data_IF_842468030133
#
_entry.id   IF_842468030133
#
_cell.length_a   1.000
_cell.length_b   1.000
_cell.length_c   1.000
_cell.angle_alpha   90.00
_cell.angle_beta   90.00
_cell.angle_gamma   90.00
#
_symmetry.space_group_name_H-M   'P 1'
#
loop_
_entity.id
_entity.type
_entity.pdbx_description
1 polymer ?
#
# COMPACT_ATOMS: atom_id res chain seq x y z
N UNK A 1 -52.60 19.12 9.42
CA UNK A 1 -51.99 19.32 8.67
C UNK A 1 -50.49 19.65 9.02
N UNK A 2 -49.91 20.31 10.05
CA UNK A 2 -48.91 20.53 10.52
C UNK A 2 -47.65 19.56 11.55
N UNK A 3 -48.56 18.54 12.07
CA UNK A 3 -48.04 17.86 13.04
C UNK A 3 -47.24 16.65 12.30
N UNK A 4 -47.98 16.05 10.83
CA UNK A 4 -47.30 14.96 9.97
C UNK A 4 -46.46 15.32 9.30
N UNK A 5 -45.73 16.43 9.28
CA UNK A 5 -45.04 17.34 8.35
C UNK A 5 -43.66 17.28 9.33
N UNK A 6 -43.63 17.85 10.42
CA UNK A 6 -42.79 17.81 11.63
C UNK A 6 -42.23 16.31 11.82
N UNK A 7 -42.92 15.49 11.82
CA UNK A 7 -42.90 13.97 12.30
C UNK A 7 -42.12 13.62 11.24
N UNK A 8 -42.31 13.35 10.18
CA UNK A 8 -41.53 12.96 8.60
C UNK A 8 -40.04 13.64 8.95
N UNK A 9 -40.25 14.56 9.23
CA UNK A 9 -39.00 15.65 9.19
C UNK A 9 -38.00 14.95 10.19
N UNK A 10 -38.82 14.94 11.37
CA UNK A 10 -38.17 14.40 12.79
C UNK A 10 -37.26 13.52 12.18
N UNK A 11 -38.53 12.20 11.81
CA UNK A 11 -37.93 11.02 11.59
C UNK A 11 -37.06 10.83 10.96
N UNK A 12 -37.31 11.51 9.22
CA UNK A 12 -35.83 11.81 8.48
C UNK A 12 -34.65 12.43 8.85
N UNK A 13 -34.53 13.10 9.99
CA UNK A 13 -33.49 13.70 10.42
C UNK A 13 -32.84 12.56 11.29
N UNK A 14 -33.73 11.45 11.71
CA UNK A 14 -33.28 10.37 12.77
C UNK A 14 -32.64 8.94 12.32
N UNK A 15 -33.50 9.36 10.64
CA UNK A 15 -32.56 8.15 9.56
C UNK A 15 -31.01 8.64 9.01
N UNK A 16 -31.02 9.74 8.94
CA UNK A 16 -29.29 10.11 8.14
C UNK A 16 -28.37 10.32 9.68
N UNK A 17 -29.01 10.51 10.93
CA UNK A 17 -28.10 10.28 12.37
C UNK A 17 -27.87 9.16 12.55
N UNK A 18 -28.88 8.22 11.99
CA UNK A 18 -28.81 6.47 12.66
C UNK A 18 -28.05 6.21 11.29
N UNK A 19 -27.98 6.77 10.52
CA UNK A 19 -26.64 6.34 8.80
C UNK A 19 -25.18 6.41 9.32
N UNK A 20 -24.97 7.56 9.81
CA UNK A 20 -23.77 8.35 10.70
C UNK A 20 -23.26 7.37 11.31
N UNK A 21 -24.13 7.26 12.18
CA UNK A 21 -23.78 6.28 13.62
C UNK A 21 -23.12 5.01 13.31
N UNK A 22 -23.74 3.77 12.76
CA UNK A 22 -22.91 2.84 12.17
C UNK A 22 -21.61 2.68 11.34
N UNK A 23 -21.84 4.05 10.76
CA UNK A 23 -20.23 4.07 9.56
C UNK A 23 -19.41 5.00 10.42
N UNK A 24 -19.80 5.95 11.25
CA UNK A 24 -19.06 6.18 11.93
C UNK A 24 -17.99 4.97 13.56
N UNK A 25 -19.12 4.14 13.93
CA UNK A 25 -18.46 2.75 14.30
C UNK A 25 -18.15 1.96 14.01
N UNK A 26 -18.14 2.01 12.86
CA UNK A 26 -17.33 1.23 11.21
C UNK A 26 -16.28 2.01 11.06
N UNK A 27 -16.08 2.96 11.00
CA UNK A 27 -14.82 3.78 10.96
C UNK A 27 -13.95 3.85 12.62
N UNK A 28 -14.41 4.00 13.68
CA UNK A 28 -13.62 3.62 14.52
C UNK A 28 -13.40 2.57 15.40
N UNK A 29 -13.53 1.44 14.50
CA UNK A 29 -13.68 -0.26 14.98
C UNK A 29 -11.57 -0.17 14.82
N UNK A 30 -10.59 0.00 15.78
CA UNK A 30 -9.43 -0.62 15.43
C UNK A 30 -9.88 -1.81 15.05
N UNK A 31 -9.15 -2.20 13.73
CA UNK A 31 -8.68 -3.19 13.70
C UNK A 31 -8.02 -4.72 14.18
N UNK A 32 -9.12 -5.00 15.40
CA UNK A 32 -7.93 -5.42 16.47
C UNK A 32 -7.21 -6.38 15.69
N UNK A 33 -5.90 -6.34 15.68
CA UNK A 33 -4.91 -7.00 15.63
C UNK A 33 -4.55 -8.03 16.93
N UNK A 34 -5.58 -8.16 17.98
CA UNK A 34 -5.56 -8.77 19.27
C UNK A 34 -5.52 -10.56 18.72
N UNK A 35 -4.56 -11.08 18.24
CA UNK A 35 -4.37 -12.60 18.21
C UNK A 35 -3.60 -12.96 19.74
N UNK A 36 -4.49 -14.02 20.06
CA UNK A 36 -3.92 -13.83 21.44
C UNK A 36 -2.77 -14.68 22.16
N UNK A 37 -1.83 -14.27 21.10
CA UNK A 37 -0.21 -14.88 21.64
C UNK A 37 1.05 -14.00 21.66
N UNK A 38 0.39 -12.79 22.00
CA UNK A 38 1.11 -12.00 22.72
C UNK A 38 2.48 -12.29 24.14
N UNK A 39 1.93 -13.12 24.91
CA UNK A 39 3.16 -13.53 25.55
C UNK A 39 4.15 -14.26 25.11
N UNK A 40 3.77 -15.24 24.22
CA UNK A 40 4.35 -15.96 23.78
C UNK A 40 5.35 -15.04 22.67
N UNK A 41 5.16 -14.11 21.84
CA UNK A 41 5.75 -13.03 21.08
C UNK A 41 6.96 -12.40 21.19
N UNK A 42 6.73 -11.97 23.02
CA UNK A 42 7.92 -11.16 23.15
C UNK A 42 9.24 -11.79 22.98
N UNK A 43 9.46 -12.74 23.61
CA UNK A 43 10.84 -13.64 23.56
C UNK A 43 11.19 -13.96 22.68
N UNK A 44 10.37 -14.58 21.29
CA UNK A 44 10.73 -15.08 20.05
C UNK A 44 11.33 -13.81 19.74
N UNK A 45 10.57 -12.19 19.70
CA UNK A 45 10.86 -10.93 19.26
C UNK A 45 12.71 -10.85 19.85
N UNK A 46 13.35 -10.97 21.07
CA UNK A 46 14.52 -10.90 21.27
C UNK A 46 15.26 -11.70 21.04
N UNK A 47 14.77 -12.93 20.57
CA UNK A 47 16.24 -13.83 19.56
C UNK A 47 16.05 -13.56 18.42
N UNK A 48 14.45 -13.04 17.63
CA UNK A 48 14.61 -12.47 16.36
C UNK A 48 15.76 -11.50 16.37
N UNK A 49 15.78 -10.83 16.93
CA UNK A 49 16.22 -9.35 16.41
C UNK A 49 17.97 -9.44 16.77
N UNK A 50 17.96 -10.76 17.44
CA UNK A 50 20.12 -11.12 17.58
C UNK A 50 19.61 -11.69 16.25
N UNK A 51 19.40 -12.81 16.14
CA UNK A 51 19.42 -13.36 14.80
C UNK A 51 19.63 -12.28 13.12
N UNK A 52 18.85 -11.64 13.23
CA UNK A 52 18.45 -10.29 12.27
C UNK A 52 19.43 -9.25 11.84
N UNK A 53 20.27 -9.24 13.25
CA UNK A 53 20.78 -8.04 13.43
C UNK A 53 22.49 -8.39 12.24
N UNK A 54 22.73 -7.34 11.79
CA UNK A 54 24.26 -7.27 10.98
C UNK A 54 25.25 -7.52 12.09
N UNK A 55 26.04 -8.83 12.68
CA UNK A 55 27.23 -8.95 13.37
C UNK A 55 28.13 -7.37 13.18
N UNK A 56 28.02 -6.64 14.36
CA UNK A 56 29.60 -5.75 14.20
C UNK A 56 30.80 -6.49 14.07
N UNK A 57 32.13 -6.51 13.80
CA UNK A 57 33.35 -7.09 14.07
C UNK A 57 33.05 -7.59 15.77
N UNK A 58 33.18 -6.39 15.96
CA UNK A 58 33.60 -6.97 17.66
C UNK A 58 32.50 -7.59 18.51
N UNK A 59 31.50 -7.53 18.05
CA UNK A 59 30.14 -8.51 18.74
C UNK A 59 30.28 -10.04 18.15
N UNK A 60 31.26 -10.60 17.21
CA UNK A 60 31.92 -11.56 16.61
C UNK A 60 32.68 -12.07 16.87
N UNK A 61 33.57 -11.13 17.29
CA UNK A 61 34.80 -11.83 18.26
C UNK A 61 34.95 -12.05 19.72
N UNK A 62 33.74 -11.04 20.46
CA UNK A 62 33.14 -11.64 21.67
C UNK A 62 32.22 -12.72 21.30
N UNK A 63 31.18 -13.10 20.49
CA UNK A 63 30.69 -14.49 20.54
C UNK A 63 31.33 -15.80 20.52
N UNK A 64 32.25 -15.46 19.11
CA UNK A 64 33.26 -16.47 19.05
C UNK A 64 34.03 -16.76 20.34
N UNK A 65 34.88 -15.95 21.01
CA UNK A 65 35.60 -16.02 21.90
C UNK A 65 35.01 -16.75 23.19
N UNK A 66 33.68 -15.90 23.43
CA UNK A 66 32.47 -16.61 24.66
C UNK A 66 32.17 -18.27 24.22
N UNK A 67 31.91 -18.78 23.36
CA UNK A 67 31.10 -19.93 22.34
C UNK A 67 32.40 -20.97 22.77
N UNK A 68 33.50 -20.38 21.91
CA UNK A 68 34.84 -21.77 22.16
C UNK A 68 35.07 -21.64 23.29
N UNK A 69 35.42 -20.72 24.64
CA UNK A 69 35.58 -20.86 25.78
C UNK A 69 34.65 -21.76 26.70
N UNK A 70 33.27 -21.53 26.12
CA UNK A 70 32.47 -22.68 27.20
C UNK A 70 32.66 -24.07 26.76
N UNK A 71 32.84 -23.65 25.41
CA UNK A 71 32.88 -25.79 24.75
C UNK A 71 34.22 -25.95 25.29
N UNK A 72 35.44 -25.21 25.32
CA UNK A 72 36.71 -25.91 26.11
C UNK A 72 36.11 -25.95 27.33
N UNK A 73 35.80 -25.07 28.52
CA UNK A 73 35.31 -25.41 29.86
C UNK A 73 34.48 -26.73 29.93
N UNK A 74 33.38 -27.26 29.21
CA UNK A 74 32.91 -28.59 28.98
C UNK A 74 33.51 -29.11 28.87
N UNK A 75 34.42 -29.72 27.49
CA UNK A 75 35.61 -30.42 27.42
C UNK A 75 35.78 -30.56 28.66
N UNK A 76 37.08 -29.67 29.23
CA UNK A 76 37.80 -29.77 30.41
C UNK A 76 36.89 -30.67 31.57
N UNK A 77 35.52 -29.98 31.69
CA UNK A 77 34.79 -30.93 33.10
C UNK A 77 34.38 -32.42 32.42
N UNK A 78 34.45 -32.33 31.19
CA UNK A 78 34.30 -34.21 30.85
C UNK A 78 35.65 -34.77 31.18
N UNK A 79 36.27 -34.32 30.95
CA UNK A 79 38.21 -35.05 31.30
C UNK A 79 37.94 -36.26 30.31
N UNK A 80 38.22 -37.75 30.73
CA UNK A 80 38.65 -38.34 30.22
C UNK A 80 37.30 -39.63 29.10
N UNK A 81 36.17 -39.09 29.55
CA UNK A 81 35.24 -39.07 28.47
C UNK A 81 35.15 -38.57 27.13
N UNK A 82 35.86 -37.85 27.33
CA UNK A 82 35.91 -37.20 25.43
C UNK A 82 37.11 -37.10 24.98
N UNK A 83 38.32 -37.82 25.45
CA UNK A 83 39.77 -38.92 24.57
C UNK A 83 39.09 -39.04 23.30
N UNK A 84 38.08 -39.82 23.35
CA UNK A 84 38.17 -40.49 22.29
C UNK A 84 37.40 -39.88 21.28
N UNK A 85 36.88 -38.18 21.26
CA UNK A 85 35.58 -37.65 20.68
C UNK A 85 36.02 -36.09 21.33
N UNK A 86 37.28 -35.52 20.36
CA UNK A 86 38.16 -34.39 20.84
C UNK A 86 36.93 -33.03 20.27
N UNK A 87 36.18 -33.11 19.56
CA UNK A 87 35.51 -32.28 18.79
C UNK A 87 34.14 -32.33 19.51
N UNK A 88 33.26 -32.80 20.12
CA UNK A 88 31.72 -32.77 20.19
C UNK A 88 31.28 -31.45 21.24
N UNK A 89 31.90 -30.96 22.02
CA UNK A 89 31.87 -30.32 22.68
C UNK A 89 31.65 -28.80 21.71
N UNK A 90 32.46 -28.51 20.68
CA UNK A 90 32.58 -27.19 19.49
C UNK A 90 31.33 -27.32 18.60
N UNK A 91 30.76 -28.57 18.51
CA UNK A 91 29.67 -28.55 17.39
C UNK A 91 28.61 -27.42 17.85
N UNK A 92 27.66 -27.65 18.74
CA UNK A 92 26.70 -26.68 19.34
C UNK A 92 27.60 -24.79 19.35
N UNK A 93 28.66 -24.86 20.06
CA UNK A 93 29.17 -23.48 20.22
C UNK A 93 29.55 -23.03 18.36
N UNK A 94 30.13 -23.47 17.76
CA UNK A 94 30.37 -22.97 16.01
C UNK A 94 28.51 -22.50 15.47
N UNK A 95 27.68 -23.92 16.09
CA UNK A 95 26.04 -23.26 15.39
C UNK A 95 26.02 -22.42 15.80
N UNK A 96 26.02 -21.94 17.15
CA UNK A 96 25.35 -20.89 18.12
C UNK A 96 26.38 -19.53 17.29
N UNK A 97 27.73 -19.70 17.27
CA UNK A 97 28.25 -18.36 16.03
C UNK A 97 27.81 -18.45 14.84
N UNK A 98 27.47 -18.71 14.24
CA UNK A 98 27.01 -19.44 12.72
C UNK A 98 25.17 -18.32 12.82
N UNK A 99 24.44 -18.60 14.05
CA UNK A 99 23.24 -18.26 14.15
C UNK A 99 23.36 -16.65 14.72
N UNK A 100 24.15 -16.61 15.31
CA UNK A 100 24.01 -15.18 16.20
C UNK A 100 25.14 -14.34 15.80
N UNK A 101 26.39 -14.41 15.30
CA UNK A 101 27.44 -13.42 14.41
C UNK A 101 27.97 -14.11 13.21
N UNK A 102 26.71 -15.06 12.44
CA UNK A 102 26.72 -14.71 10.82
C UNK A 102 27.60 -16.18 10.17
N UNK A 103 27.69 -16.47 9.09
CA UNK A 103 28.51 -17.37 8.58
C UNK A 103 29.84 -17.16 8.86
N UNK A 104 30.45 -16.12 8.79
CA UNK A 104 31.99 -15.60 8.73
C UNK A 104 32.66 -16.37 10.23
N UNK A 105 32.22 -15.00 11.34
CA UNK A 105 31.99 -15.90 12.40
C UNK A 105 31.94 -17.35 12.72
N UNK A 106 31.11 -18.07 12.09
CA UNK A 106 30.98 -19.30 12.62
C UNK A 106 31.94 -20.30 11.50
N UNK A 107 32.84 -19.88 10.41
CA UNK A 107 34.07 -19.85 10.18
C UNK A 107 34.81 -20.02 10.84
N UNK A 108 35.24 -18.73 11.11
CA UNK A 108 36.18 -18.84 11.92
C UNK A 108 36.33 -19.36 13.15
N UNK A 109 35.47 -19.62 13.81
CA UNK A 109 35.27 -20.38 15.42
C UNK A 109 35.67 -22.24 14.94
N UNK A 110 35.88 -22.53 13.62
CA UNK A 110 36.09 -24.22 13.03
C UNK A 110 37.55 -23.60 13.54
N UNK A 111 37.99 -23.11 13.23
CA UNK A 111 39.06 -22.54 12.48
C UNK A 111 40.16 -22.75 14.13
N UNK A 112 39.08 -21.41 14.90
CA UNK A 112 39.95 -21.44 16.50
C UNK A 112 39.40 -22.66 17.64
N UNK A 113 38.35 -23.37 17.14
CA UNK A 113 37.89 -24.65 17.91
C UNK A 113 39.27 -25.76 17.82
N UNK A 114 39.21 -25.60 16.30
CA UNK A 114 40.58 -26.79 15.79
C UNK A 114 41.89 -26.66 16.46
N UNK A 115 42.40 -24.98 16.83
CA UNK A 115 43.36 -24.27 17.21
C UNK A 115 43.32 -24.70 18.80
N UNK A 116 42.29 -24.74 19.34
CA UNK A 116 42.63 -24.98 20.80
C UNK A 116 42.55 -26.54 21.10
N UNK A 117 41.83 -26.92 20.41
CA UNK A 117 42.25 -28.85 20.56
C UNK A 117 43.33 -29.25 20.65
N UNK A 118 44.01 -28.99 19.08
CA UNK A 118 45.21 -29.18 19.12
C UNK A 118 46.46 -29.23 19.73
N UNK A 119 46.21 -27.65 20.32
CA UNK A 119 47.05 -27.24 21.50
C UNK A 119 47.01 -27.22 22.59
N UNK A 120 45.82 -27.52 23.59
CA UNK A 120 45.30 -27.54 24.43
C UNK A 120 45.22 -28.62 25.08
N UNK A 121 44.81 -29.45 24.12
CA UNK A 121 44.04 -30.80 24.98
C UNK A 121 45.22 -32.22 24.27
N UNK A 122 45.72 -32.10 22.79
CA UNK A 122 46.38 -33.13 22.48
C UNK A 122 48.21 -33.30 22.90
N UNK A 123 48.73 -34.21 23.18
CA UNK A 123 49.96 -34.58 23.45
C UNK A 123 50.49 -35.38 22.98
N UNK A 124 51.00 -36.16 22.19
CA UNK A 124 52.42 -34.83 22.15
C UNK A 124 52.57 -33.79 20.86
N UNK A 125 52.85 -32.39 21.24
CA UNK A 125 52.80 -31.28 20.50
C UNK A 125 53.42 -31.44 19.28
N UNK A 126 52.98 -31.68 17.88
CA UNK A 126 53.47 -31.01 16.42
C UNK A 126 55.09 -31.82 16.26
N UNK A 127 54.56 -33.41 16.48
CA UNK A 127 55.95 -34.21 15.21
C UNK A 127 54.96 -34.21 13.97
N UNK A 128 55.53 -34.09 12.92
CA UNK A 128 54.78 -34.27 11.48
C UNK A 128 54.44 -36.04 11.41
N UNK A 129 53.88 -36.49 12.08
CA UNK A 129 52.94 -38.02 12.25
C UNK A 129 52.11 -37.76 12.85
N UNK A 130 51.35 -37.05 12.37
CA UNK A 130 49.31 -37.36 12.35
C UNK A 130 49.26 -38.34 11.74
N UNK A 131 48.69 -39.17 12.72
CA UNK A 131 48.35 -40.67 12.69
C UNK A 131 47.00 -40.26 11.63
N UNK A 132 47.07 -40.88 10.60
CA UNK A 132 45.63 -40.86 9.81
C UNK A 132 43.91 -40.92 10.51
N UNK A 133 43.99 -41.24 11.71
CA UNK A 133 42.96 -41.31 12.33
C UNK A 133 42.70 -39.72 12.75
N UNK A 134 43.28 -39.10 13.08
CA UNK A 134 43.80 -37.49 13.90
C UNK A 134 43.26 -36.79 12.94
N UNK A 135 43.98 -37.14 11.36
CA UNK A 135 43.72 -36.08 10.24
C UNK A 135 41.90 -36.38 9.72
N UNK A 136 41.67 -37.73 9.44
CA UNK A 136 40.20 -38.42 9.17
C UNK A 136 39.23 -37.16 10.04
N UNK A 137 39.35 -37.53 11.45
CA UNK A 137 38.61 -36.83 12.07
C UNK A 137 38.46 -35.25 12.15
N UNK A 138 39.67 -34.10 11.83
CA UNK A 138 39.78 -32.77 11.55
C UNK A 138 38.92 -33.30 10.02
N UNK A 139 39.23 -33.67 9.32
CA UNK A 139 38.60 -33.27 8.38
C UNK A 139 36.97 -33.78 7.90
N UNK A 140 36.45 -34.83 8.65
CA UNK A 140 35.05 -34.73 9.36
C UNK A 140 34.30 -33.59 9.63
N UNK A 141 35.51 -33.31 11.20
CA UNK A 141 35.07 -32.09 11.91
C UNK A 141 34.72 -31.13 10.86
N UNK A 142 36.25 -30.17 10.14
CA UNK A 142 35.45 -29.30 9.31
C UNK A 142 34.45 -29.42 8.05
N UNK A 143 33.95 -30.28 7.48
CA UNK A 143 33.25 -31.39 6.64
C UNK A 143 31.68 -31.19 7.31
N UNK A 144 31.88 -31.22 8.54
CA UNK A 144 30.45 -31.60 9.35
C UNK A 144 30.14 -29.82 9.81
N UNK A 145 31.13 -29.33 10.25
CA UNK A 145 30.71 -28.12 10.84
C UNK A 145 30.70 -27.02 9.47
N UNK A 146 31.27 -27.02 8.19
CA UNK A 146 30.95 -26.40 7.29
C UNK A 146 29.57 -25.76 7.02
N UNK A 147 29.26 -27.85 6.72
CA UNK A 147 27.73 -28.52 6.58
C UNK A 147 26.83 -27.42 7.44
N UNK A 148 27.37 -27.24 8.93
CA UNK A 148 26.36 -26.77 9.68
C UNK A 148 26.50 -25.07 9.83
N UNK A 149 27.21 -24.52 9.61
CA UNK A 149 27.17 -23.15 9.08
C UNK A 149 26.81 -23.32 8.24
N UNK A 150 26.61 -23.17 6.81
CA UNK A 150 25.71 -23.49 5.76
C UNK A 150 24.41 -23.57 5.89
N UNK A 151 23.78 -24.62 6.73
CA UNK A 151 22.83 -24.43 7.51
C UNK A 151 21.97 -23.57 7.93
N UNK A 152 22.83 -23.18 8.78
CA UNK A 152 22.76 -21.81 9.57
C UNK A 152 22.37 -20.34 8.68
N UNK A 153 23.24 -20.40 8.00
CA UNK A 153 23.02 -19.36 7.26
C UNK A 153 21.78 -19.33 6.04
N UNK A 154 21.63 -20.27 5.85
CA UNK A 154 20.32 -20.84 4.78
C UNK A 154 19.37 -20.06 6.05
N UNK A 155 19.07 -20.98 6.76
CA UNK A 155 18.02 -20.91 8.12
C UNK A 155 17.69 -19.09 8.24
N UNK A 156 18.84 -18.09 9.07
CA UNK A 156 18.70 -16.45 8.60
C UNK A 156 18.68 -16.13 7.84
N UNK A 157 19.36 -16.45 6.49
CA UNK A 157 18.87 -15.49 5.49
C UNK A 157 17.01 -15.83 4.96
N UNK A 158 16.52 -17.12 5.58
CA UNK A 158 15.13 -17.24 4.95
C UNK A 158 14.10 -16.48 5.88
N UNK A 159 14.36 -16.55 7.23
CA UNK A 159 14.19 -15.69 8.15
C UNK A 159 14.25 -13.86 7.77
N UNK A 160 15.19 -14.26 7.29
CA UNK A 160 15.09 -12.39 6.83
C UNK A 160 14.29 -12.24 5.82
N UNK A 161 14.37 -12.62 5.03
CA UNK A 161 13.91 -12.46 3.77
C UNK A 161 12.11 -12.27 4.12
N UNK A 162 11.87 -13.69 5.03
CA UNK A 162 10.39 -13.93 5.77
C UNK A 162 9.68 -12.85 6.42
N UNK A 163 10.92 -11.96 7.23
CA UNK A 163 10.45 -10.45 7.84
C UNK A 163 10.29 -9.43 7.22
N UNK A 164 10.96 -9.45 5.98
CA UNK A 164 11.12 -8.23 5.03
C UNK A 164 10.09 -8.19 3.81
N UNK A 165 9.15 -9.86 4.01
CA UNK A 165 8.52 -9.64 3.52
C UNK A 165 6.74 -9.62 4.00
N UNK A 166 7.34 -9.73 5.44
CA UNK A 166 6.10 -9.45 6.38
C UNK A 166 6.21 -7.92 6.60
N UNK A 167 7.03 -7.36 6.74
CA UNK A 167 7.23 -5.92 6.71
C UNK A 167 6.37 -5.13 5.65
N UNK A 168 6.81 -5.64 4.74
CA UNK A 168 6.55 -5.11 3.18
C UNK A 168 4.74 -5.47 2.94
N UNK A 169 4.35 -6.70 3.70
CA UNK A 169 2.84 -6.80 3.86
C UNK A 169 2.34 -5.81 4.53
N UNK A 170 2.22 -5.65 5.64
CA UNK A 170 1.64 -4.87 6.70
C UNK A 170 2.26 -3.19 6.34
N UNK A 171 2.92 -2.49 5.88
CA UNK A 171 3.09 -1.31 5.00
C UNK A 171 1.78 -1.27 3.31
N UNK A 172 1.79 -2.05 2.80
CA UNK A 172 0.88 -1.93 1.92
C UNK A 172 -0.41 -2.21 2.08
N UNK A 173 -0.58 -3.07 3.54
CA UNK A 173 -2.22 -2.92 4.08
C UNK A 173 -2.32 -2.02 4.68
N UNK A 174 -1.58 -1.25 5.13
CA UNK A 174 -1.54 0.56 6.17
C UNK A 174 -2.14 1.51 4.78
N UNK A 175 -1.19 1.51 3.29
CA UNK A 175 -1.53 1.84 2.45
C UNK A 175 -2.91 1.73 1.95
N UNK A 176 -3.58 0.48 1.12
CA UNK A 176 -4.64 0.41 1.27
C UNK A 176 -5.55 0.88 2.02
N UNK A 177 -5.65 0.22 3.83
CA UNK A 177 -6.70 0.76 4.43
C UNK A 177 -6.85 2.48 4.55
N UNK A 178 -5.61 3.34 3.94
CA UNK A 178 -5.79 4.42 3.92
C UNK A 178 -6.73 5.11 3.16
N UNK A 179 -6.11 4.51 1.45
CA UNK A 179 -6.80 4.24 0.44
C UNK A 179 -8.49 4.06 0.48
N UNK A 180 -9.02 2.98 1.25
CA UNK A 180 -10.10 2.87 1.49
C UNK A 180 -10.74 3.71 2.20
N UNK A 181 -10.49 3.94 3.38
CA UNK A 181 -11.00 5.52 3.80
C UNK A 181 -11.34 6.79 3.34
N UNK A 182 -10.05 7.04 1.93
CA UNK A 182 -10.63 7.88 1.35
C UNK A 182 -11.65 7.55 0.29
N UNK A 183 -11.78 6.86 -0.17
CA UNK A 183 -12.91 6.29 -0.91
C UNK A 183 -13.98 6.43 -0.07
N UNK A 184 -14.02 5.59 1.08
CA UNK A 184 -15.47 5.80 2.10
C UNK A 184 -15.70 7.20 2.17
N UNK A 185 -14.68 8.44 2.68
CA UNK A 185 -15.13 9.92 2.69
C UNK A 185 -16.15 10.44 1.48
N UNK A 186 -15.47 9.94 0.30
CA UNK A 186 -16.20 10.53 -1.13
C UNK A 186 -17.09 10.03 -0.93
N UNK A 187 -17.71 8.30 -0.96
CA UNK A 187 -19.16 8.09 -1.05
C UNK A 187 -20.08 8.81 0.16
N UNK A 188 -18.95 9.16 1.21
CA UNK A 188 -20.13 9.79 2.38
C UNK A 188 -20.64 11.22 1.95
N UNK A 189 -19.43 12.04 1.47
CA UNK A 189 -19.80 12.97 0.63
C UNK A 189 -20.63 13.08 -0.10
N UNK A 190 -20.75 12.22 -1.33
CA UNK A 190 -21.19 12.21 -2.43
C UNK A 190 -23.33 12.03 -2.18
N UNK A 191 -23.01 11.20 -0.70
CA UNK A 191 -24.25 10.59 0.03
C UNK A 191 -24.86 12.15 0.58
N UNK A 192 -24.39 12.67 1.22
CA UNK A 192 -24.09 14.14 1.92
C UNK A 192 -25.10 15.22 0.82
N UNK A 193 -24.18 15.16 -0.62
CA UNK A 193 -24.58 16.26 -1.32
C UNK A 193 -25.72 15.33 -2.22
N UNK A 194 -25.95 14.76 -2.49
CA UNK A 194 -26.98 13.81 -3.28
C UNK A 194 -28.73 14.28 -2.34
N UNK A 195 -28.55 13.74 -1.34
CA UNK A 195 -29.39 14.34 -0.56
C UNK A 195 -30.11 15.87 -0.73
N UNK A 196 -29.02 16.61 -0.25
CA UNK A 196 -29.55 18.27 -0.30
C UNK A 196 -29.42 18.37 -1.08
N UNK A 197 -29.40 17.70 -2.54
CA UNK A 197 -29.56 18.66 -3.98
C UNK A 197 -31.16 18.26 -4.05
N UNK A 198 -31.32 16.63 -4.13
CA UNK A 198 -32.70 16.11 -4.47
C UNK A 198 -33.17 14.90 -3.87
N UNK A 199 -33.96 15.12 -2.11
CA UNK A 199 -34.33 14.44 -1.73
C UNK A 199 -35.23 13.59 -2.12
N UNK A 200 -36.13 13.46 -3.10
CA UNK A 200 -37.22 13.42 -3.78
C UNK A 200 -36.78 11.93 -4.97
N UNK A 201 -35.74 11.92 -5.41
CA UNK A 201 -35.09 11.15 -6.22
C UNK A 201 -33.59 10.26 -5.80
N UNK A 202 -33.28 10.95 -4.54
CA UNK A 202 -32.21 10.23 -3.67
C UNK A 202 -31.15 9.07 -4.57
N UNK A 203 -32.14 7.97 -4.32
CA UNK A 203 -31.70 6.60 -4.50
C UNK A 203 -31.39 6.61 -6.30
N UNK A 204 -32.06 6.93 -7.07
CA UNK A 204 -31.86 7.05 -8.21
C UNK A 204 -30.62 8.07 -9.06
N UNK A 205 -30.37 9.03 -8.29
CA UNK A 205 -29.60 10.36 -8.29
C UNK A 205 -28.10 9.54 -7.80
N UNK A 206 -28.09 8.86 -6.38
CA UNK A 206 -27.28 8.55 -6.00
C UNK A 206 -26.72 7.03 -6.43
N UNK A 207 -27.27 6.52 -7.65
CA UNK A 207 -27.02 5.16 -7.82
C UNK A 207 -26.03 5.53 -9.13
N UNK A 208 -26.72 6.59 -9.79
CA UNK A 208 -26.03 6.94 -11.36
C UNK A 208 -24.20 7.08 -10.74
N UNK A 209 -24.44 8.26 -9.92
CA UNK A 209 -23.53 8.56 -9.15
C UNK A 209 -22.20 7.91 -8.46
N UNK A 210 -22.92 6.64 -7.95
CA UNK A 210 -22.09 5.62 -7.52
C UNK A 210 -21.37 4.34 -8.80
N UNK A 211 -22.18 4.42 -10.17
CA UNK A 211 -21.90 4.09 -11.38
C UNK A 211 -20.76 4.71 -12.04
N UNK A 212 -21.01 6.15 -11.54
CA UNK A 212 -19.61 7.28 -12.33
C UNK A 212 -18.31 6.94 -11.54
N UNK A 213 -18.63 6.70 -9.93
CA UNK A 213 -16.95 6.54 -9.20
C UNK A 213 -16.73 5.26 -9.43
N UNK A 214 -17.62 4.44 -9.70
CA UNK A 214 -16.90 3.09 -9.86
C UNK A 214 -16.55 2.81 -11.27
N UNK A 215 -16.47 3.25 -12.20
CA UNK A 215 -15.82 3.58 -13.57
C UNK A 215 -14.65 4.56 -12.98
N UNK A 216 -14.63 5.38 -12.33
CA UNK A 216 -13.18 5.86 -12.00
C UNK A 216 -12.05 4.69 -11.35
N UNK A 217 -12.92 4.36 -10.63
CA UNK A 217 -11.92 3.43 -9.60
C UNK A 217 -11.67 1.91 -10.68
N UNK A 218 -12.75 1.56 -11.51
CA UNK A 218 -11.97 0.44 -12.62
C UNK A 218 -10.83 1.06 -13.13
N UNK A 219 -10.93 2.41 -13.82
CA UNK A 219 -9.73 2.91 -14.38
C UNK A 219 -8.33 2.92 -13.13
N UNK A 220 -8.57 3.19 -12.48
CA UNK A 220 -7.11 3.34 -11.58
C UNK A 220 -6.63 1.35 -11.04
N UNK A 221 -8.01 0.54 -11.18
CA UNK A 221 -7.75 -0.99 -10.70
C UNK A 221 -6.93 -1.52 -11.67
N UNK A 222 -6.52 -0.82 -12.93
CA UNK A 222 -5.85 -1.48 -14.22
C UNK A 222 -4.55 -2.12 -13.98
N UNK A 223 -3.92 -2.89 -14.67
CA UNK A 223 -2.30 -3.27 -13.80
C UNK A 223 -1.58 -2.26 -14.44
N UNK A 224 -1.45 -1.58 -15.10
CA UNK A 224 -0.86 -0.62 -15.78
C UNK A 224 -1.03 0.76 -14.57
N UNK A 225 -1.96 1.13 -14.28
CA UNK A 225 -2.15 2.11 -13.58
C UNK A 225 -0.96 3.30 -12.32
N UNK A 226 -0.16 3.47 -12.56
CA UNK A 226 0.21 4.16 -11.98
C UNK A 226 -0.26 6.04 -12.52
N UNK A 227 -0.71 5.89 -13.74
CA UNK A 227 -1.15 7.35 -13.98
C UNK A 227 -2.90 7.09 -15.10
N UNK A 228 -3.84 7.87 -15.54
CA UNK A 228 -4.91 7.29 -15.76
C UNK A 228 -5.08 8.64 -17.17
N UNK A 229 -5.38 7.66 -18.07
CA UNK A 229 -5.38 8.53 -19.91
C UNK A 229 -6.69 9.53 -19.88
N UNK A 230 -6.83 10.56 -20.22
CA UNK A 230 -7.19 11.64 -19.76
C UNK A 230 -8.07 11.66 -20.99
N UNK A 231 -7.83 11.63 -21.83
CA UNK A 231 -9.24 11.03 -22.89
C UNK A 231 -10.02 10.11 -22.75
N UNK A 232 -9.42 8.70 -22.03
CA UNK A 232 -10.20 7.47 -21.06
C UNK A 232 -11.18 8.19 -20.40
N UNK A 233 -10.34 8.89 -19.43
CA UNK A 233 -11.41 9.55 -18.34
C UNK A 233 -12.49 10.12 -19.14
N UNK A 234 -12.55 11.20 -19.53
CA UNK A 234 -13.59 12.05 -20.34
C UNK A 234 -14.60 10.60 -20.65
N UNK A 235 -14.16 10.32 -21.83
CA UNK A 235 -14.89 9.13 -22.21
C UNK A 235 -15.91 8.41 -21.81
N UNK A 236 -15.25 7.88 -20.70
CA UNK A 236 -15.95 6.86 -19.93
C UNK A 236 -17.14 7.62 -18.81
N UNK A 237 -16.89 9.24 -18.88
CA UNK A 237 -17.62 9.64 -17.66
C UNK A 237 -19.06 10.23 -18.70
N UNK A 238 -18.68 10.60 -20.13
CA UNK A 238 -19.45 10.62 -20.81
C UNK A 238 -20.50 9.84 -21.79
N UNK A 239 -19.85 8.49 -21.73
CA UNK A 239 -20.84 7.25 -22.33
C UNK A 239 -21.64 6.78 -22.28
N UNK A 240 -22.49 7.29 -20.41
CA UNK A 240 -23.56 6.61 -20.60
C UNK A 240 -24.68 8.35 -20.90
N UNK A 241 -24.34 9.32 -21.37
CA UNK A 241 -24.92 10.26 -21.83
C UNK A 241 -25.10 10.50 -23.36
N UNK A 242 -23.54 9.63 -24.43
CA UNK A 242 -23.88 10.37 -25.51
C UNK A 242 -24.65 9.71 -26.71
N UNK A 243 -26.16 9.63 -26.70
CA UNK A 243 -26.95 9.90 -27.37
C UNK A 243 -27.24 10.48 -28.76
N UNK A 244 -26.67 9.33 -29.95
CA UNK A 244 -27.00 9.95 -31.02
C UNK A 244 -25.58 10.88 -31.11
N UNK A 245 -24.34 10.55 -30.61
CA UNK A 245 -22.71 11.02 -31.46
C UNK A 245 -23.17 12.23 -31.15
N UNK A 246 -24.07 12.90 -30.18
CA UNK A 246 -23.78 14.77 -30.04
C UNK A 246 -22.58 15.07 -28.31
N UNK A 247 -21.72 14.09 -28.45
CA UNK A 247 -20.59 14.67 -27.90
C UNK A 247 -19.54 14.49 -28.54
N UNK A 248 -18.70 15.42 -28.43
CA UNK A 248 -17.36 15.28 -29.90
C UNK A 248 -16.32 15.67 -28.54
N UNK A 249 -15.28 14.41 -28.30
CA UNK A 249 -14.15 14.69 -27.67
C UNK A 249 -12.90 14.70 -28.46
N UNK A 250 -12.18 15.91 -28.76
CA UNK A 250 -11.16 16.26 -29.15
C UNK A 250 -9.88 17.04 -28.61
N UNK A 251 -8.92 16.94 -29.23
CA UNK A 251 -7.60 17.74 -28.70
C UNK A 251 -6.38 16.44 -28.16
N UNK A 252 -5.48 16.92 -27.45
CA UNK A 252 -3.79 16.48 -26.98
C UNK A 252 -4.52 15.74 -25.53
N UNK A 253 -4.02 14.54 -25.50
CA UNK A 253 -4.37 13.65 -24.04
C UNK A 253 -2.88 12.92 -23.63
N UNK A 254 -2.69 13.36 -22.27
CA UNK A 254 -1.71 12.52 -20.89
C UNK A 254 -2.18 11.84 -20.29
N UNK A 255 -1.25 11.65 -19.35
CA UNK A 255 -1.62 10.76 -18.20
C UNK A 255 -1.90 11.52 -17.19
N UNK A 256 -2.30 11.25 -16.14
CA UNK A 256 -2.95 12.04 -15.16
C UNK A 256 -2.41 11.51 -13.92
N UNK A 257 -2.02 12.20 -12.61
CA UNK A 257 -2.10 10.97 -11.38
C UNK A 257 -3.69 11.03 -10.95
N UNK A 258 -3.35 9.52 -10.23
CA UNK A 258 -4.04 8.71 -9.77
C UNK A 258 -5.31 9.37 -9.01
N UNK A 259 -4.36 10.58 -8.19
CA UNK A 259 -5.54 11.10 -7.23
C UNK A 259 -6.50 12.21 -7.83
N UNK A 260 -6.32 12.54 -9.59
CA UNK A 260 -6.71 13.47 -10.39
C UNK A 260 -8.29 12.64 -10.70
N UNK A 261 -8.07 11.62 -11.06
CA UNK A 261 -9.37 10.53 -12.07
C UNK A 261 -10.71 10.29 -11.61
N UNK A 262 -11.03 10.26 -10.18
CA UNK A 262 -11.79 10.29 -9.67
C UNK A 262 -12.34 11.47 -9.28
N UNK A 263 -11.75 12.43 -8.73
CA UNK A 263 -12.44 13.98 -8.95
C UNK A 263 -12.77 14.59 -10.28
N UNK A 264 -12.24 13.94 -11.42
CA UNK A 264 -12.25 14.40 -12.75
C UNK A 264 -13.48 13.76 -13.51
N UNK A 265 -13.33 12.28 -13.15
CA UNK A 265 -14.84 11.66 -14.02
C UNK A 265 -16.15 12.03 -13.13
N UNK A 266 -16.16 12.55 -11.92
CA UNK A 266 -17.16 12.73 -11.35
C UNK A 266 -17.49 13.99 -11.49
N UNK A 267 -16.64 15.09 -12.26
CA UNK A 267 -17.10 16.01 -12.54
C UNK A 267 -17.53 16.37 -14.01
N UNK A 268 -16.97 15.55 -14.51
CA UNK A 268 -17.30 15.45 -15.90
C UNK A 268 -18.86 14.81 -15.87
N UNK A 269 -19.27 13.58 -15.03
CA UNK A 269 -20.32 13.15 -15.04
C UNK A 269 -21.54 14.00 -14.48
N UNK A 270 -21.28 15.32 -13.64
CA UNK A 270 -21.93 16.02 -13.34
C UNK A 270 -22.63 17.09 -14.37
N UNK A 271 -21.49 17.58 -15.41
CA UNK A 271 -21.60 19.02 -16.20
C UNK A 271 -22.44 17.92 -17.56
N UNK A 272 -22.13 16.57 -17.79
CA UNK A 272 -23.11 15.90 -18.25
C UNK A 272 -24.56 15.44 -17.66
N UNK A 273 -24.96 15.47 -16.66
CA UNK A 273 -25.56 15.27 -15.87
C UNK A 273 -26.63 16.51 -15.94
N UNK A 274 -26.37 17.53 -15.83
CA UNK A 274 -26.36 18.80 -15.88
C UNK A 274 -26.98 19.15 -17.51
N UNK A 275 -26.19 19.01 -18.30
CA UNK A 275 -26.35 18.95 -20.04
C UNK A 275 -27.85 18.89 -19.80
N UNK A 276 -28.00 17.48 -19.95
CA UNK A 276 -29.65 16.44 -20.05
C UNK A 276 -30.66 17.24 -19.03
N UNK A 277 -30.22 17.52 -18.31
CA UNK A 277 -31.48 18.53 -17.58
C UNK A 277 -32.02 19.59 -17.52
N UNK A 278 -30.96 20.60 -18.44
CA UNK A 278 -30.94 22.06 -17.91
C UNK A 278 -30.16 22.37 -19.30
N UNK A 279 -29.42 21.77 -20.01
CA UNK A 279 -28.28 22.22 -20.78
C UNK A 279 -28.89 21.85 -22.55
N UNK A 280 -27.13 21.71 -22.98
CA UNK A 280 -27.54 21.23 -24.67
C UNK A 280 -28.11 19.75 -24.71
N UNK A 281 -28.11 18.92 -24.02
CA UNK A 281 -28.31 17.73 -23.84
C UNK A 281 -30.27 17.13 -23.86
N UNK A 282 -30.58 18.53 -23.11
CA UNK A 282 -32.35 18.58 -23.09
C UNK A 282 -33.00 18.33 -24.23
N UNK A 283 -32.30 18.87 -25.48
CA UNK A 283 -32.95 19.45 -26.63
C UNK A 283 -32.41 18.16 -27.53
N UNK A 284 -32.75 18.00 -29.37
CA UNK A 284 -32.30 16.85 -29.88
C UNK A 284 -31.27 17.42 -30.63
N UNK A 285 -31.09 19.07 -30.98
CA UNK A 285 -30.46 19.74 -32.00
C UNK A 285 -28.81 19.93 -30.85
N UNK A 286 -28.98 19.78 -29.36
CA UNK A 286 -27.95 20.00 -28.79
C UNK A 286 -26.52 20.21 -28.78
N UNK A 287 -25.33 20.08 -28.75
CA UNK A 287 -24.24 19.02 -29.13
C UNK A 287 -23.36 19.67 -27.92
N UNK A 288 -21.94 18.79 -27.34
CA UNK A 288 -21.47 18.96 -26.64
C UNK A 288 -20.25 18.80 -27.23
N UNK A 289 -19.20 19.84 -27.10
CA UNK A 289 -17.64 19.98 -27.66
C UNK A 289 -17.09 19.35 -26.24
N UNK A 290 -16.22 18.77 -26.11
CA UNK A 290 -15.38 18.83 -25.34
C UNK A 290 -13.38 18.95 -25.79
N UNK A 291 -13.22 20.16 -25.25
CA UNK A 291 -11.92 20.23 -25.62
C UNK A 291 -10.89 19.65 -24.92
N UNK A 292 -9.41 18.63 -25.34
CA UNK A 292 -8.58 18.55 -24.11
C UNK A 292 -7.42 19.36 -24.59
N UNK A 293 -6.54 20.11 -23.74
CA UNK A 293 -4.89 20.66 -23.89
C UNK A 293 -4.14 20.37 -22.97
N UNK A 294 -3.04 19.95 -23.58
CA UNK A 294 -1.85 19.50 -22.70
C UNK A 294 -0.40 20.27 -22.84
N UNK A 295 -0.11 20.77 -21.31
CA UNK A 295 1.17 21.61 -21.58
C UNK A 295 1.95 20.54 -20.85
N UNK A 296 2.86 20.19 -21.62
CA UNK A 296 3.69 19.73 -20.92
C UNK A 296 4.87 20.58 -20.43
N UNK A 297 5.45 21.47 -20.58
CA UNK A 297 6.35 22.39 -20.00
C UNK A 297 5.73 23.06 -19.26
N UNK A 298 4.19 23.58 -18.88
CA UNK A 298 4.25 23.95 -17.28
C UNK A 298 3.40 22.98 -16.26
N UNK A 299 3.56 21.31 -17.04
CA UNK A 299 3.00 20.31 -15.90
C UNK A 299 1.27 20.62 -15.76
N UNK A 300 0.76 21.46 -16.56
CA UNK A 300 -0.30 21.37 -16.91
C UNK A 300 -1.68 20.73 -18.05
N UNK A 301 -2.74 20.47 -17.37
CA UNK A 301 -3.68 19.84 -18.46
C UNK A 301 -4.99 20.52 -18.07
N UNK A 302 -5.72 21.45 -19.59
CA UNK A 302 -7.23 21.91 -19.63
C UNK A 302 -7.99 20.91 -20.22
N UNK A 303 -9.06 21.52 -19.53
CA UNK A 303 -10.17 20.48 -19.92
C UNK A 303 -11.41 21.25 -20.43
N UNK A 304 -11.78 22.18 -21.89
CA UNK A 304 -12.86 22.37 -22.13
C UNK A 304 -14.31 22.00 -22.53
N UNK A 305 -15.41 22.41 -21.93
CA UNK A 305 -16.41 21.73 -22.39
C UNK A 305 -16.95 23.55 -22.73
N UNK A 306 -17.96 22.80 -23.92
CA UNK A 306 -18.96 23.78 -24.60
C UNK A 306 -19.94 23.23 -24.90
N UNK A 307 -20.94 23.77 -24.62
CA UNK A 307 -22.15 23.42 -24.90
C UNK A 307 -23.18 24.56 -26.31
N UNK A 308 -23.86 24.19 -26.88
CA UNK A 308 -24.09 24.22 -28.20
C UNK A 308 -25.45 24.09 -28.65
N UNK A 309 -26.47 24.80 -29.39
CA UNK A 309 -27.80 24.76 -29.73
C UNK A 309 -28.54 24.30 -28.71
N UNK A 310 -28.53 24.53 -27.60
CA UNK A 310 -29.13 24.26 -26.17
C UNK A 310 -30.34 24.93 -26.14
N UNK A 311 -31.39 24.71 -25.08
CA UNK A 311 -32.18 26.14 -24.79
C UNK A 311 -31.38 26.93 -24.18
N UNK A 312 -31.97 28.29 -23.89
CA UNK A 312 -31.59 29.83 -23.29
C UNK A 312 -31.04 29.55 -22.08
N UNK A 313 -29.61 29.03 -21.80
CA UNK A 313 -29.21 29.40 -20.01
C UNK A 313 -29.25 30.48 -19.85
N UNK A 314 -29.72 30.33 -18.51
CA UNK A 314 -29.50 31.48 -17.04
C UNK A 314 -28.85 31.10 -16.73
N UNK A 315 -27.88 32.14 -15.89
CA UNK A 315 -27.38 31.62 -14.49
C UNK A 315 -28.13 31.16 -13.10
N UNK A 316 -27.58 30.73 -13.02
CA UNK A 316 -28.44 29.30 -11.36
C UNK A 316 -28.46 30.19 -10.33
N UNK A 317 -29.91 30.32 -9.97
CA UNK A 317 -29.80 31.39 -8.53
C UNK A 317 -29.06 30.57 -7.49
N UNK A 318 -28.64 29.46 -7.69
CA UNK A 318 -28.26 28.90 -6.38
C UNK A 318 -27.37 28.36 -7.02
N UNK A 319 -25.97 27.96 -5.91
CA UNK A 319 -25.28 26.95 -5.93
C UNK A 319 -25.16 25.77 -6.14
N UNK A 320 -25.61 24.78 -7.05
CA UNK A 320 -25.72 23.66 -6.71
C UNK A 320 -24.67 22.81 -7.05
N UNK A 321 -24.83 21.51 -6.53
CA UNK A 321 -23.39 20.23 -6.76
C UNK A 321 -22.61 20.50 -7.32
N UNK A 322 -22.84 20.90 -8.82
CA UNK A 322 -21.55 20.67 -9.86
C UNK A 322 -20.67 21.41 -9.12
N UNK A 323 -21.12 22.95 -8.62
CA UNK A 323 -20.04 23.94 -8.41
C UNK A 323 -19.25 23.39 -6.91
N UNK A 324 -19.83 22.63 -6.51
CA UNK A 324 -18.99 22.00 -5.12
C UNK A 324 -17.82 20.58 -5.57
N UNK A 325 -18.27 20.02 -6.58
CA UNK A 325 -17.25 18.65 -6.61
C UNK A 325 -16.44 19.94 -8.15
N UNK A 326 -16.34 20.72 -8.48
CA UNK A 326 -15.67 21.38 -9.54
C UNK A 326 -14.46 22.36 -8.70
N UNK A 327 -14.81 22.61 -7.06
CA UNK A 327 -14.35 23.10 -6.00
C UNK A 327 -13.41 21.74 -5.46
N UNK A 328 -13.12 21.10 -6.29
CA UNK A 328 -12.39 20.01 -5.60
C UNK A 328 -11.29 20.61 -5.58
N UNK A 329 -10.27 20.29 -4.24
CA UNK A 329 -8.45 21.03 -4.11
C UNK A 329 -7.71 20.36 -5.24
N UNK A 330 -8.09 19.17 -5.85
CA UNK A 330 -7.37 18.62 -6.28
C UNK A 330 -7.47 19.00 -8.25
N UNK A 331 -8.80 19.52 -8.14
CA UNK A 331 -9.29 19.69 -10.07
C UNK A 331 -8.53 21.22 -9.97
N UNK A 332 -8.66 22.18 -8.86
CA UNK A 332 -8.50 23.44 -9.02
C UNK A 332 -9.52 24.00 -9.10
N UNK A 333 -9.94 25.36 -9.13
CA UNK A 333 -11.10 25.62 -8.71
C UNK A 333 -11.48 25.89 -10.79
N UNK A 334 -13.05 25.64 -11.30
CA UNK A 334 -13.34 25.01 -12.59
C UNK A 334 -13.72 26.72 -12.74
N UNK A 335 -13.53 27.54 -14.28
CA UNK A 335 -14.10 28.19 -14.52
C UNK A 335 -15.04 28.52 -15.46
N UNK A 336 -16.82 28.41 -14.60
CA UNK A 336 -17.83 28.75 -15.57
C UNK A 336 -18.66 29.71 -15.59
N UNK A 337 -18.38 29.44 -17.06
CA UNK A 337 -19.47 30.75 -17.99
C UNK A 337 -20.81 30.62 -17.97
N UNK A 338 -22.29 30.80 -17.98
CA UNK A 338 -23.18 30.66 -18.54
C UNK A 338 -23.92 32.23 -19.10
N UNK A 339 -23.37 31.63 -21.03
CA UNK A 339 -23.79 32.05 -21.78
C UNK A 339 -24.86 32.00 -22.48
N UNK A 340 -26.33 32.60 -22.50
CA UNK A 340 -27.44 32.42 -23.08
C UNK A 340 -27.65 31.21 -24.19
N UNK A 341 -26.11 31.22 -24.74
CA UNK A 341 -25.98 29.80 -26.14
C UNK A 341 -25.42 28.71 -25.58
N UNK A 342 -24.92 28.46 -24.33
CA UNK A 342 -25.27 27.26 -23.52
C UNK A 342 -23.51 27.44 -22.76
N UNK A 343 -23.44 26.69 -22.08
CA UNK A 343 -22.80 26.35 -21.09
C UNK A 343 -21.28 26.54 -21.12
N UNK A 344 -20.32 27.63 -20.51
CA UNK A 344 -18.24 26.75 -20.73
C UNK A 344 -17.90 26.39 -19.67
N UNK A 345 -16.91 25.44 -19.55
CA UNK A 345 -16.34 25.16 -18.22
C UNK A 345 -15.53 25.09 -18.45
N UNK A 346 -14.63 25.58 -18.05
CA UNK A 346 -12.62 25.23 -18.14
C UNK A 346 -12.82 24.55 -16.88
N UNK A 347 -11.36 23.22 -16.83
CA UNK A 347 -11.18 22.92 -16.10
C UNK A 347 -9.15 22.67 -16.20
N UNK A 348 -8.53 22.85 -15.08
CA UNK A 348 -7.18 23.32 -14.93
C UNK A 348 -6.61 22.46 -13.87
N UNK A 349 -6.04 21.12 -14.64
CA UNK A 349 -5.28 19.65 -13.72
C UNK A 349 -3.91 20.37 -13.69
N UNK A 350 -3.38 19.52 -12.49
CA UNK A 350 -1.77 19.30 -12.46
C UNK A 350 -1.76 17.96 -13.36
N UNK A 351 -0.73 18.54 -14.23
CA UNK A 351 -0.23 16.75 -14.40
C UNK A 351 0.64 16.17 -14.52
N UNK A 352 1.41 16.58 -13.01
CA UNK A 352 2.74 16.26 -12.33
C UNK A 352 3.59 15.17 -12.92
N UNK A 353 4.73 16.05 -12.92
CA UNK A 353 6.07 15.40 -13.41
C UNK A 353 6.59 14.42 -12.49
#
# INVERSE_FOLDING_TARGET
MGAEARKREKDQFRFVANLSRPIAIALAFPVSTGVPWEGSMVRLRSVRSRLLREPTFGHSILVISACVAAASLARWLLGDAARTVPFVTYFPAIVLCALLAGWRAGLASIFASMAVVNYVFMQPKVEITADWNTAVMMILFVLSCSLLVAIAQTLRSTVGRLQAATDRAEFLNQELIHRVRNSLTVVNSLAAMTHQADPANFTAVFSKRMAALAAGLDILSRREGLECDLREIVSRACEPFDVGNRIVISGTTGRLPPQSCVPLILAIHELCTNAVKYGALSVPAGRILVQTDWDDARGLAHVHWEEADGPLVASPEHEGLGSALLADPVLGPANLVFNPQGLRCEICLKTSC
#
